data_IF_480652775382
#
_entry.id   IF_480652775382
#
_cell.length_a   1.000
_cell.length_b   1.000
_cell.length_c   1.000
_cell.angle_alpha   90.00
_cell.angle_beta   90.00
_cell.angle_gamma   90.00
#
_symmetry.space_group_name_H-M   'P 1'
#
loop_
_entity.id
_entity.type
_entity.pdbx_description
1 polymer ?
#
# COMPACT_ATOMS: atom_id res chain seq x y z
N UNK A 1 14.29 1.73 7.35
CA UNK A 1 14.63 0.67 6.11
C UNK A 1 13.21 -1.06 6.51
N UNK A 2 12.64 -1.23 5.75
CA UNK A 2 11.54 -1.85 5.76
C UNK A 2 11.70 -3.33 6.29
N UNK A 3 10.75 -3.87 7.64
CA UNK A 3 11.20 -5.60 7.57
C UNK A 3 10.71 -6.06 5.90
N UNK A 4 11.08 -7.48 6.33
CA UNK A 4 10.92 -8.67 5.50
C UNK A 4 9.36 -8.60 5.19
N UNK A 5 8.67 -8.58 6.20
CA UNK A 5 7.43 -8.61 6.08
C UNK A 5 6.74 -7.47 5.23
N UNK A 6 7.24 -5.68 5.70
CA UNK A 6 6.19 -4.84 4.80
C UNK A 6 6.93 -4.82 3.75
N UNK A 7 8.39 -5.34 3.21
CA UNK A 7 8.94 -5.53 1.70
C UNK A 7 7.44 -7.03 0.85
N UNK A 8 7.71 -8.32 1.39
CA UNK A 8 6.83 -8.55 1.41
C UNK A 8 5.58 -8.53 0.70
N UNK A 9 4.42 -7.45 1.51
CA UNK A 9 3.61 -6.92 1.18
C UNK A 9 3.54 -5.77 0.52
N UNK A 10 4.71 -5.13 0.29
CA UNK A 10 4.56 -4.21 -1.36
C UNK A 10 4.57 -4.73 -2.15
N UNK A 11 5.20 -5.89 -2.42
CA UNK A 11 5.44 -6.88 -3.57
C UNK A 11 4.06 -7.74 -3.74
N UNK A 12 3.44 -8.19 -2.83
CA UNK A 12 2.13 -8.91 -3.27
C UNK A 12 1.14 -7.82 -3.57
N UNK A 13 1.18 -6.49 -3.05
CA UNK A 13 0.35 -5.38 -3.83
C UNK A 13 0.34 -5.13 -5.14
N UNK A 14 1.76 -5.08 -5.24
CA UNK A 14 2.13 -4.54 -6.96
C UNK A 14 2.02 -6.09 -7.36
N UNK A 15 2.13 -7.28 -7.14
CA UNK A 15 1.44 -8.12 -7.96
C UNK A 15 -0.21 -8.47 -8.01
N UNK A 16 -0.61 -8.18 -6.96
CA UNK A 16 -2.23 -8.01 -7.05
C UNK A 16 -2.94 -7.06 -8.12
N UNK A 17 -1.95 -5.56 -8.19
CA UNK A 17 -2.41 -4.52 -9.41
C UNK A 17 -2.06 -4.83 -11.00
N UNK A 18 -0.77 -5.70 -10.53
CA UNK A 18 -0.36 -6.25 -12.25
C UNK A 18 -1.79 -7.46 -12.35
N UNK A 19 -1.71 -8.75 -11.59
CA UNK A 19 -3.03 -9.44 -11.90
C UNK A 19 -4.65 -8.92 -12.45
N UNK A 20 -4.82 -8.05 -11.35
CA UNK A 20 -6.49 -7.39 -11.59
C UNK A 20 -6.04 -6.33 -12.95
N UNK A 21 -5.03 -5.89 -13.29
CA UNK A 21 -5.12 -5.09 -14.63
C UNK A 21 -5.07 -5.95 -16.07
N UNK A 22 -4.46 -7.68 -15.77
CA UNK A 22 -4.46 -8.65 -16.95
C UNK A 22 -5.96 -8.88 -16.80
N UNK A 23 -6.22 -9.23 -15.77
CA UNK A 23 -7.85 -9.81 -15.42
C UNK A 23 -9.04 -8.19 -16.36
N UNK A 24 -8.86 -7.77 -16.09
CA UNK A 24 -9.47 -6.71 -16.07
C UNK A 24 -10.01 -6.32 -17.50
N UNK A 25 -8.59 -5.81 -18.73
CA UNK A 25 -8.18 -5.55 -19.81
C UNK A 25 -8.47 -4.15 -19.70
N UNK A 26 -8.14 -3.30 -20.99
CA UNK A 26 -8.40 -2.09 -21.18
C UNK A 26 -9.66 -1.59 -21.38
N UNK A 27 -10.74 -2.35 -21.19
CA UNK A 27 -12.15 -1.96 -21.37
C UNK A 27 -13.06 -0.91 -20.02
N UNK A 28 -12.14 -0.92 -19.16
CA UNK A 28 -12.54 -0.86 -17.85
C UNK A 28 -11.83 0.44 -17.17
N UNK A 29 -11.35 0.97 -17.70
CA UNK A 29 -9.96 2.32 -17.53
C UNK A 29 -10.35 2.95 -16.11
N UNK A 30 -11.74 3.08 -15.97
CA UNK A 30 -12.61 3.86 -14.48
C UNK A 30 -12.04 2.76 -12.71
N UNK A 31 -12.40 1.31 -13.24
CA UNK A 31 -12.51 0.09 -12.26
C UNK A 31 -10.41 0.20 -12.03
N UNK A 32 -10.12 0.41 -13.05
CA UNK A 32 -8.66 0.15 -13.13
C UNK A 32 -7.57 1.18 -12.12
N UNK A 33 -7.96 2.12 -12.79
CA UNK A 33 -7.86 3.60 -11.61
C UNK A 33 -8.01 3.47 -10.31
N UNK A 34 -9.51 2.92 -10.04
CA UNK A 34 -9.89 3.26 -8.61
C UNK A 34 -9.31 2.38 -7.64
N UNK A 35 -9.10 1.11 -8.67
CA UNK A 35 -7.93 -0.07 -8.30
C UNK A 35 -6.72 0.24 -7.47
N UNK A 36 -6.36 0.65 -8.81
CA UNK A 36 -4.41 1.19 -8.22
C UNK A 36 -4.14 2.24 -7.42
N UNK A 37 -5.25 3.50 -7.18
CA UNK A 37 -5.64 4.02 -5.99
C UNK A 37 -5.54 4.09 -4.79
N UNK A 38 -6.82 2.53 -4.51
CA UNK A 38 -6.89 1.81 -3.50
C UNK A 38 -5.25 0.41 -3.11
N UNK A 39 -4.58 0.33 -3.87
CA UNK A 39 -3.64 -0.37 -3.73
C UNK A 39 -1.98 0.69 -3.29
N UNK A 40 -2.33 1.67 -4.10
CA UNK A 40 -1.30 2.99 -3.15
C UNK A 40 -1.71 3.59 -1.89
N UNK A 41 -3.05 3.32 -1.11
CA UNK A 41 -3.52 3.71 -0.27
C UNK A 41 -2.75 2.82 0.90
N UNK A 42 -3.39 1.33 0.47
CA UNK A 42 -2.43 0.24 1.29
C UNK A 42 -0.73 0.54 1.40
N UNK A 43 -0.28 0.46 -0.32
CA UNK A 43 1.58 1.31 0.07
C UNK A 43 2.05 2.17 1.02
N UNK A 44 0.93 3.10 1.08
CA UNK A 44 1.32 4.27 2.11
C UNK A 44 0.79 3.90 3.01
N UNK A 45 0.07 2.92 4.00
CA UNK A 45 -0.22 3.03 5.08
C UNK A 45 0.97 1.98 5.46
N UNK A 46 1.50 1.01 5.06
CA UNK A 46 2.91 0.11 4.90
C UNK A 46 4.17 1.02 5.22
N UNK A 47 4.33 1.80 4.28
CA UNK A 47 5.19 3.36 4.55
C UNK A 47 5.27 3.81 5.61
N UNK A 48 4.04 4.29 5.79
CA UNK A 48 3.47 5.27 7.11
C UNK A 48 4.05 4.46 8.65
N UNK A 49 3.55 2.77 8.86
CA UNK A 49 4.07 2.57 9.73
C UNK A 49 6.08 2.32 9.98
N UNK A 50 6.26 2.20 8.45
CA UNK A 50 7.84 1.89 8.49
C UNK A 50 8.50 3.10 8.68
N UNK A 51 7.97 4.38 8.44
CA UNK A 51 8.46 5.73 9.39
C UNK A 51 8.08 5.82 10.44
N UNK A 52 7.20 5.40 11.33
CA UNK A 52 6.52 5.75 12.61
C UNK A 52 7.79 4.86 13.07
N UNK A 53 7.92 4.21 12.99
CA UNK A 53 9.01 2.98 13.76
C UNK A 53 9.92 3.30 13.46
N UNK A 54 10.48 3.64 12.39
CA UNK A 54 12.31 4.40 11.88
C UNK A 54 12.03 5.89 12.68
N UNK A 55 11.30 6.40 12.60
CA UNK A 55 11.75 7.79 13.17
C UNK A 55 10.33 8.25 14.28
N UNK A 56 10.12 7.80 15.76
CA UNK A 56 8.85 7.57 16.27
C UNK A 56 8.84 9.17 16.88
N UNK A 57 9.66 9.91 16.88
CA UNK A 57 9.29 11.13 17.47
C UNK A 57 9.36 12.49 16.16
N UNK A 58 8.89 11.64 15.15
CA UNK A 58 8.89 12.61 13.88
C UNK A 58 7.72 12.47 13.16
N UNK A 59 7.23 10.99 13.45
CA UNK A 59 6.17 10.49 12.42
C UNK A 59 5.24 9.76 13.36
N UNK A 60 5.00 9.90 14.87
CA UNK A 60 4.24 9.49 15.73
C UNK A 60 2.70 8.82 15.06
N UNK A 61 1.88 10.28 14.48
CA UNK A 61 0.23 10.01 14.10
C UNK A 61 0.30 9.44 13.03
N UNK A 62 1.69 9.08 11.94
CA UNK A 62 1.63 8.57 11.22
C UNK A 62 1.13 6.68 10.80
N UNK A 63 1.41 6.39 12.02
CA UNK A 63 1.72 5.44 12.35
C UNK A 63 0.57 4.57 13.55
N UNK A 64 -0.47 5.74 14.03
CA UNK A 64 -1.86 5.74 14.31
C UNK A 64 -2.71 5.33 13.38
N UNK A 65 -3.04 4.00 13.50
CA UNK A 65 -4.32 3.45 13.06
C UNK A 65 -5.08 3.41 14.58
N UNK A 66 -6.20 4.14 14.46
CA UNK A 66 -7.50 4.03 15.47
C UNK A 66 -7.91 2.43 15.16
N UNK A 67 -7.64 1.77 16.52
CA UNK A 67 -8.32 0.56 16.48
C UNK A 67 -9.79 1.04 16.18
N UNK A 68 -10.56 0.35 15.19
CA UNK A 68 -12.18 0.23 15.03
C UNK A 68 -12.24 -0.93 15.92
#
# INVERSE_FOLDING_TARGET
MLTDAEQALIEDLGACATAFTEMAGAEVPDDLAEFTDKIHQLQHAVMAQSAARAYPEKYRLAGETHAI
#
